data_IF_526108465257
#
_entry.id   IF_526108465257
#
_cell.length_a   1.000
_cell.length_b   1.000
_cell.length_c   1.000
_cell.angle_alpha   90.00
_cell.angle_beta   90.00
_cell.angle_gamma   90.00
#
_symmetry.space_group_name_H-M   'P 1'
#
loop_
_entity.id
_entity.type
_entity.pdbx_description
1 polymer ?
#
# COMPACT_ATOMS: atom_id res chain seq x y z
N UNK A 1 0.30 -34.65 -5.27
CA UNK A 1 0.33 -33.31 -5.45
C UNK A 1 1.57 -32.70 -4.98
N UNK A 2 2.29 -31.75 -5.58
CA UNK A 2 3.68 -31.50 -5.35
C UNK A 2 4.30 -29.81 -5.74
N UNK A 3 3.70 -28.94 -4.07
CA UNK A 3 3.62 -27.98 -4.05
C UNK A 3 5.40 -27.68 -4.37
N UNK A 4 6.00 -26.88 -4.95
CA UNK A 4 7.42 -26.61 -4.82
C UNK A 4 7.60 -25.33 -4.86
N UNK A 5 9.00 -24.74 -3.94
CA UNK A 5 9.21 -24.06 -3.70
C UNK A 5 9.67 -22.60 -5.42
N UNK A 6 9.53 -21.62 -5.76
CA UNK A 6 9.92 -21.14 -6.99
C UNK A 6 10.83 -19.79 -6.13
N UNK A 7 11.90 -19.00 -6.97
CA UNK A 7 12.13 -17.93 -6.47
C UNK A 7 11.74 -17.23 -7.93
N UNK A 8 11.68 -15.90 -7.65
CA UNK A 8 10.96 -14.46 -8.68
C UNK A 8 12.52 -14.22 -8.79
N UNK A 9 12.58 -13.56 -9.88
CA UNK A 9 13.28 -12.84 -10.82
C UNK A 9 13.22 -11.74 -10.98
N UNK A 10 12.10 -10.83 -10.69
CA UNK A 10 11.69 -9.68 -10.90
C UNK A 10 10.71 -9.49 -10.22
N UNK A 11 10.66 -7.92 -9.71
CA UNK A 11 9.76 -7.19 -8.63
C UNK A 11 7.96 -7.10 -9.37
N UNK A 12 8.14 -7.04 -10.89
CA UNK A 12 7.27 -7.70 -11.28
C UNK A 12 6.18 -8.52 -11.34
N UNK A 13 7.03 -9.46 -11.68
CA UNK A 13 5.89 -10.51 -11.15
C UNK A 13 5.16 -11.12 -9.68
N UNK A 14 6.55 -10.64 -8.58
CA UNK A 14 6.23 -10.41 -7.27
C UNK A 14 4.78 -9.42 -7.29
N UNK A 15 4.94 -8.34 -7.86
CA UNK A 15 3.52 -6.84 -7.37
C UNK A 15 2.58 -7.72 -8.25
N UNK A 16 2.54 -8.44 -9.15
CA UNK A 16 1.12 -9.46 -9.98
C UNK A 16 1.08 -10.10 -9.01
N UNK A 17 1.72 -10.85 -8.09
CA UNK A 17 0.98 -12.17 -7.86
C UNK A 17 0.63 -11.34 -6.01
N UNK A 18 1.10 -10.25 -5.37
CA UNK A 18 0.57 -9.42 -4.52
C UNK A 18 -0.91 -9.10 -4.88
N UNK A 19 -1.03 -8.39 -5.77
CA UNK A 19 -2.44 -8.07 -6.43
C UNK A 19 -3.37 -9.28 -6.42
N UNK A 20 -3.25 -10.12 -7.07
CA UNK A 20 -3.69 -11.66 -6.74
C UNK A 20 -4.26 -11.87 -6.07
N UNK A 21 -3.70 -11.43 -4.58
CA UNK A 21 -3.34 -12.01 -3.56
C UNK A 21 -3.71 -10.78 -2.23
N UNK A 22 -4.70 -10.12 -2.60
CA UNK A 22 -4.47 -9.07 -1.53
C UNK A 22 -5.76 -9.43 -0.37
N UNK A 23 -6.80 -9.97 -0.81
CA UNK A 23 -7.51 -10.38 0.19
C UNK A 23 -6.73 -11.18 1.49
N UNK A 24 -5.33 -11.79 1.23
CA UNK A 24 -4.90 -12.69 1.72
C UNK A 24 -3.95 -11.62 2.99
N UNK A 25 -3.70 -10.11 2.76
CA UNK A 25 -3.22 -8.94 3.69
C UNK A 25 -4.20 -8.64 4.55
N UNK A 26 -4.14 -8.68 6.11
CA UNK A 26 -5.01 -7.58 6.81
C UNK A 26 -5.59 -6.29 6.30
N UNK A 27 -7.12 -6.44 6.80
CA UNK A 27 -7.50 -5.57 6.42
C UNK A 27 -8.64 -5.09 4.77
N UNK A 28 -8.67 -6.55 4.23
CA UNK A 28 -8.93 -6.74 2.79
C UNK A 28 -8.73 -5.62 2.00
N UNK A 29 -7.71 -5.59 1.36
CA UNK A 29 -7.34 -4.50 0.69
C UNK A 29 -7.94 -4.12 -1.16
N UNK A 30 -8.82 -3.19 -1.21
CA UNK A 30 -9.23 -2.84 -2.62
C UNK A 30 -8.42 -1.87 -2.96
N UNK A 31 -8.34 -2.45 -4.31
CA UNK A 31 -6.59 -1.53 -4.69
C UNK A 31 -7.18 -0.05 -5.39
N UNK A 32 -7.04 0.88 -5.52
CA UNK A 32 -7.38 1.96 -6.19
C UNK A 32 -6.39 2.07 -7.31
N UNK A 33 -5.03 2.41 -7.23
CA UNK A 33 -4.36 3.12 -8.50
C UNK A 33 -2.76 1.83 -8.05
N UNK A 34 -2.36 1.47 -9.20
CA UNK A 34 -0.24 1.01 -9.77
C UNK A 34 -0.20 1.84 -10.48
N UNK A 35 1.14 2.03 -10.00
CA UNK A 35 2.32 2.78 -10.82
C UNK A 35 1.72 4.26 -10.30
N UNK A 36 1.43 4.67 -9.24
CA UNK A 36 1.25 6.40 -9.15
C UNK A 36 2.51 7.19 -9.14
N UNK A 37 2.93 7.10 -10.21
CA UNK A 37 4.22 8.04 -10.80
C UNK A 37 4.88 8.72 -9.71
N UNK A 38 5.09 8.18 -8.73
CA UNK A 38 5.73 8.26 -7.51
C UNK A 38 7.88 8.62 -8.17
N UNK A 39 7.96 9.61 -7.85
CA UNK A 39 10.02 9.90 -8.12
C UNK A 39 10.62 8.47 -7.23
N UNK A 40 9.70 8.21 -6.50
CA UNK A 40 9.74 6.72 -5.72
C UNK A 40 9.85 5.69 -6.21
N UNK A 41 9.38 5.10 -7.24
CA UNK A 41 9.12 4.04 -7.59
C UNK A 41 7.76 3.64 -7.61
N UNK A 42 7.49 2.26 -8.72
CA UNK A 42 5.85 1.88 -8.37
C UNK A 42 5.04 2.19 -7.35
N UNK A 43 3.98 2.55 -7.14
CA UNK A 43 3.40 2.99 -6.10
C UNK A 43 1.46 2.13 -5.96
N UNK A 44 1.84 0.85 -5.31
CA UNK A 44 0.83 0.44 -5.25
C UNK A 44 -0.35 0.87 -3.79
N UNK A 45 -1.64 1.55 -4.39
CA UNK A 45 -2.08 2.07 -3.44
C UNK A 45 -3.51 1.80 -3.24
N UNK A 46 -3.81 1.41 -2.16
CA UNK A 46 -5.49 0.83 -2.28
C UNK A 46 -6.33 1.45 -0.57
N UNK A 47 -6.88 0.78 -0.12
CA UNK A 47 -7.93 1.66 0.34
C UNK A 47 -8.38 -0.19 1.34
N UNK A 48 -8.10 0.19 2.49
CA UNK A 48 -8.78 -0.92 3.78
C UNK A 48 -10.72 -0.84 3.55
N UNK A 49 -10.96 -1.64 4.71
CA UNK A 49 -12.57 -1.95 4.98
C UNK A 49 -12.94 -0.58 6.06
N UNK A 50 -11.85 0.62 6.60
CA UNK A 50 -11.92 1.00 7.19
C UNK A 50 -11.41 2.60 6.20
N UNK A 51 -12.06 2.73 5.25
CA UNK A 51 -11.29 3.78 4.16
C UNK A 51 -10.39 4.12 4.41
N UNK A 52 -8.78 3.64 5.08
CA UNK A 52 -7.87 4.14 5.27
C UNK A 52 -6.52 3.96 3.76
N UNK A 53 -6.01 5.17 3.56
CA UNK A 53 -4.93 4.53 2.60
C UNK A 53 -3.68 3.45 2.49
N UNK A 54 -4.11 2.47 2.07
CA UNK A 54 -2.79 1.40 2.17
C UNK A 54 -1.77 1.26 1.46
N UNK A 55 -0.60 1.74 1.75
CA UNK A 55 1.16 1.45 0.67
C UNK A 55 0.85 0.07 0.73
N UNK A 56 1.42 -0.02 -0.94
CA UNK A 56 1.74 -1.44 -0.88
C UNK A 56 2.70 -1.38 -1.31
N UNK A 57 4.40 -2.28 -0.95
CA UNK A 57 5.07 -2.23 -1.28
C UNK A 57 5.88 -3.78 -1.45
N UNK A 58 6.47 -3.88 -2.37
CA UNK A 58 7.28 -5.25 -2.16
C UNK A 58 8.70 -5.41 -2.72
N UNK A 59 9.94 -6.51 -2.34
CA UNK A 59 11.02 -6.61 -2.28
C UNK A 59 11.03 -8.03 -2.75
N UNK A 60 11.76 -8.79 -3.72
CA UNK A 60 12.35 -9.90 -4.47
C UNK A 60 13.55 -10.59 -3.60
N UNK A 61 14.39 -9.14 -2.33
CA UNK A 61 14.97 -9.53 -1.52
C UNK A 61 14.79 -8.64 -0.27
N UNK A 62 15.56 -9.21 0.38
CA UNK A 62 15.65 -8.48 1.65
C UNK A 62 16.58 -7.29 2.04
N UNK A 63 15.93 -5.82 2.20
CA UNK A 63 16.38 -4.93 2.10
C UNK A 63 15.80 -4.12 2.63
N UNK A 64 16.28 -3.78 3.78
CA UNK A 64 16.40 -1.89 5.01
C UNK A 64 15.80 -0.89 4.29
N UNK A 65 16.59 -0.79 3.35
CA UNK A 65 15.78 0.49 2.22
C UNK A 65 14.07 0.48 2.01
N UNK A 66 13.85 -0.72 2.01
CA UNK A 66 12.23 -0.60 1.52
C UNK A 66 11.66 0.22 2.81
N UNK A 67 12.07 0.10 4.03
CA UNK A 67 11.29 0.98 5.14
C UNK A 67 11.43 2.58 4.61
N UNK A 68 12.70 2.80 3.80
CA UNK A 68 12.64 4.28 3.77
C UNK A 68 12.32 4.67 2.46
N UNK A 69 11.76 3.96 1.44
CA UNK A 69 10.83 3.80 0.67
C UNK A 69 9.49 4.33 0.92
N UNK A 70 9.08 3.23 1.53
CA UNK A 70 7.75 3.20 2.33
C UNK A 70 7.54 4.82 2.99
N UNK A 71 8.51 5.34 3.89
CA UNK A 71 8.33 6.11 4.89
C UNK A 71 8.55 7.78 4.12
N UNK A 72 9.14 7.54 2.54
CA UNK A 72 8.87 8.46 1.49
C UNK A 72 7.42 8.75 0.86
N UNK A 73 7.33 6.87 0.65
CA UNK A 73 5.90 7.38 0.14
C UNK A 73 5.18 7.66 1.21
N UNK A 74 4.43 7.23 2.24
CA UNK A 74 3.80 7.49 2.71
C UNK A 74 3.82 8.99 2.99
N UNK A 75 4.80 9.78 3.35
CA UNK A 75 5.24 11.33 3.39
C UNK A 75 4.74 11.54 2.37
N UNK A 76 4.70 11.39 1.18
CA UNK A 76 3.69 12.30 0.11
C UNK A 76 2.63 11.74 -0.08
N UNK A 77 2.20 10.44 0.43
CA UNK A 77 0.29 10.66 0.57
C UNK A 77 -0.20 11.98 1.29
N UNK A 78 0.51 11.57 2.79
CA UNK A 78 0.44 12.53 3.56
C UNK A 78 -0.02 14.60 2.92
N UNK A 79 1.19 14.83 2.56
CA UNK A 79 1.60 16.06 1.51
C UNK A 79 0.63 16.06 0.26
N UNK A 80 0.34 15.39 -0.18
CA UNK A 80 -1.11 15.31 -1.30
C UNK A 80 -2.87 14.75 -0.86
N UNK A 81 -3.32 14.95 0.19
CA UNK A 81 -4.24 13.64 0.55
C UNK A 81 -5.54 14.59 0.06
N UNK A 82 -5.72 16.25 -0.03
CA UNK A 82 -6.76 16.85 -0.69
C UNK A 82 -6.59 16.68 -1.68
N UNK A 83 -5.44 16.05 -2.64
CA UNK A 83 -5.64 15.51 -3.92
C UNK A 83 -6.53 14.43 -4.29
N UNK A 84 -5.70 13.45 -2.98
CA UNK A 84 -5.65 12.03 -3.74
C UNK A 84 -7.42 11.85 -3.27
N UNK A 85 -8.02 12.63 -1.83
CA UNK A 85 -9.42 12.39 -2.06
C UNK A 85 -9.95 13.07 -3.11
N UNK A 86 -9.83 13.59 -3.82
CA UNK A 86 -10.31 14.05 -4.72
C UNK A 86 -10.22 13.33 -5.88
N UNK A 87 -8.92 12.64 -6.57
CA UNK A 87 -9.32 11.51 -7.54
C UNK A 87 -9.88 10.22 -6.67
N UNK A 88 -9.94 9.71 -5.60
CA UNK A 88 -10.17 8.68 -5.16
C UNK A 88 -11.77 9.01 -4.36
N UNK A 89 -12.35 9.85 -4.45
CA UNK A 89 -13.81 10.42 -3.87
C UNK A 89 -14.65 9.20 -4.18
N UNK A 90 -15.04 8.77 -5.47
CA UNK A 90 -15.66 7.70 -5.66
C UNK A 90 -15.92 6.48 -5.10
N UNK A 91 -14.63 6.37 -4.44
CA UNK A 91 -14.26 5.40 -3.58
C UNK A 91 -14.11 4.92 -2.25
N UNK A 92 -15.06 6.42 -1.82
CA UNK A 92 -15.44 6.78 -0.29
C UNK A 92 -14.08 6.62 0.35
N UNK A 93 -12.89 6.97 0.03
CA UNK A 93 -11.87 7.24 0.96
C UNK A 93 -11.91 8.27 1.84
N UNK A 94 -11.23 8.11 3.43
CA UNK A 94 -11.23 9.09 3.95
C UNK A 94 -9.97 9.22 5.10
N UNK A 95 -9.68 10.40 5.29
CA UNK A 95 -7.63 10.58 5.47
C UNK A 95 -8.11 10.82 7.20
N UNK A 96 -9.38 11.05 7.74
CA UNK A 96 -9.44 10.81 9.15
C UNK A 96 -8.42 9.89 9.61
N UNK A 97 -8.04 9.00 9.29
CA UNK A 97 -7.16 7.72 9.41
C UNK A 97 -5.83 7.83 8.80
N UNK A 98 -4.70 7.92 9.39
CA UNK A 98 -3.61 8.46 8.84
C UNK A 98 -3.25 7.22 8.08
N UNK A 99 -2.15 7.31 6.81
CA UNK A 99 -2.08 5.79 5.95
C UNK A 99 -1.42 4.97 6.39
N UNK A 100 -1.43 3.87 6.06
CA UNK A 100 -0.78 2.94 6.88
C UNK A 100 0.47 2.14 5.47
N UNK A 101 1.16 1.40 5.50
CA UNK A 101 1.59 0.62 4.57
C UNK A 101 1.99 -0.97 5.15
N UNK A 102 2.16 -1.53 4.05
CA UNK A 102 2.16 -3.10 3.94
C UNK A 102 3.56 -3.51 3.12
N UNK A 103 4.37 -4.01 3.70
CA UNK A 103 5.62 -4.23 3.21
C UNK A 103 5.73 -6.19 2.75
N UNK A 104 6.43 -6.46 2.06
CA UNK A 104 6.07 -7.41 1.74
C UNK A 104 7.16 -8.27 0.78
N UNK A 105 8.13 -8.65 1.71
CA UNK A 105 9.70 -9.33 1.21
C UNK A 105 9.90 -10.54 2.00
N UNK A 106 11.21 -11.56 1.27
CA UNK A 106 10.74 -12.60 1.32
C UNK A 106 11.93 -12.86 2.99
N UNK A 107 12.07 -11.71 4.03
CA UNK A 107 12.60 -12.13 4.89
C UNK A 107 12.98 -10.49 5.41
N UNK A 108 13.22 -10.19 6.75
CA UNK A 108 13.09 -8.76 7.16
C UNK A 108 14.38 -9.09 8.30
N UNK A 109 14.97 -7.60 8.24
CA UNK A 109 16.31 -8.14 9.02
C UNK A 109 15.57 -7.73 10.35
N UNK A 110 16.38 -7.88 11.55
CA UNK A 110 15.84 -7.44 13.04
C UNK A 110 15.71 -6.21 13.40
N UNK A 111 16.92 -5.64 12.87
CA UNK A 111 16.97 -4.00 12.87
C UNK A 111 15.91 -3.28 12.20
N UNK A 112 15.38 -3.59 10.98
CA UNK A 112 14.09 -2.84 10.19
C UNK A 112 12.99 -3.45 11.59
N UNK A 113 12.76 -4.31 11.77
CA UNK A 113 11.73 -5.00 12.46
C UNK A 113 11.44 -4.27 13.98
N UNK A 114 12.55 -3.79 14.92
CA UNK A 114 12.68 -3.31 15.89
C UNK A 114 12.75 -2.03 15.52
N UNK A 115 12.89 -1.00 14.53
CA UNK A 115 13.00 0.39 13.99
C UNK A 115 11.42 0.47 13.53
N UNK A 116 10.65 0.01 13.08
CA UNK A 116 9.55 -0.10 12.66
C UNK A 116 8.93 0.37 13.84
N UNK A 117 8.23 0.00 15.28
CA UNK A 117 8.26 0.03 16.61
C UNK A 117 8.01 1.09 16.90
N UNK A 118 9.13 2.12 16.32
CA UNK A 118 9.31 3.70 17.28
C UNK A 118 8.92 4.87 15.53
N UNK A 119 8.21 4.28 14.26
CA UNK A 119 7.70 4.91 13.75
C UNK A 119 6.35 5.26 13.78
N UNK A 120 6.08 6.10 13.34
CA UNK A 120 4.63 6.88 13.72
C UNK A 120 3.64 6.11 13.07
N UNK A 121 4.00 5.85 11.64
CA UNK A 121 3.05 5.16 10.70
C UNK A 121 2.78 3.27 11.00
N UNK A 122 1.27 3.31 11.05
CA UNK A 122 0.73 1.62 10.75
C UNK A 122 1.62 0.88 9.81
N UNK A 123 2.48 -0.01 10.08
CA UNK A 123 3.47 -0.69 9.11
C UNK A 123 3.50 -1.99 9.44
N UNK A 124 2.51 -3.01 8.47
CA UNK A 124 2.43 -4.62 8.79
C UNK A 124 3.60 -4.63 7.51
N UNK A 125 3.76 -5.82 7.94
CA UNK A 125 5.16 -6.87 7.71
C UNK A 125 5.13 -8.25 7.24
N UNK A 126 4.84 -8.50 6.09
CA UNK A 126 4.88 -9.92 5.33
C UNK A 126 5.77 -10.57 4.53
N UNK A 127 6.12 -11.94 5.56
CA UNK A 127 7.34 -12.52 4.91
C UNK A 127 7.00 -13.50 3.93
N UNK A 128 7.21 -13.54 2.65
CA UNK A 128 6.34 -14.22 1.24
C UNK A 128 6.97 -15.60 0.92
N UNK A 129 6.58 -16.62 1.11
CA UNK A 129 7.33 -17.37 -0.32
C UNK A 129 6.75 -17.76 -1.24
N UNK A 130 7.46 -17.80 -2.40
CA UNK A 130 6.66 -17.91 -3.74
C UNK A 130 6.32 -19.60 -3.93
N UNK A 131 5.71 -19.89 -4.31
CA UNK A 131 5.55 -21.37 -4.76
C UNK A 131 4.62 -21.68 -6.05
N UNK A 132 5.04 -23.19 -7.01
CA UNK A 132 3.98 -23.49 -7.35
C UNK A 132 3.55 -24.70 -7.85
N UNK A 133 1.88 -24.71 -8.18
CA UNK A 133 1.21 -26.16 -7.88
C UNK A 133 0.49 -26.03 -9.08
N UNK A 134 0.64 -27.04 -9.39
CA UNK A 134 0.14 -27.75 -10.96
C UNK A 134 0.19 -26.34 -11.96
N UNK A 135 1.33 -25.73 -11.95
CA UNK A 135 1.27 -24.62 -12.67
C UNK A 135 0.83 -23.69 -12.86
N UNK A 136 0.44 -23.12 -11.64
CA UNK A 136 -0.59 -22.17 -10.84
C UNK A 136 0.81 -21.32 -9.63
N UNK A 137 1.11 -20.39 -9.48
CA UNK A 137 1.73 -20.01 -9.16
C UNK A 137 1.36 -18.78 -8.07
N UNK A 138 1.45 -18.71 -6.71
CA UNK A 138 1.26 -17.53 -5.67
C UNK A 138 1.83 -17.51 -4.59
N UNK A 139 2.06 -16.70 -3.84
CA UNK A 139 2.78 -16.55 -2.27
C UNK A 139 1.80 -17.15 -1.27
N UNK A 140 2.73 -17.44 -0.70
CA UNK A 140 2.66 -17.92 0.94
C UNK A 140 2.79 -16.96 1.91
N UNK A 141 2.01 -16.26 2.43
CA UNK A 141 2.38 -14.64 2.64
C UNK A 141 2.20 -15.15 4.50
N UNK A 142 3.28 -14.70 5.28
CA UNK A 142 3.18 -15.01 6.80
C UNK A 142 3.28 -13.35 7.09
N UNK A 143 2.32 -13.18 8.18
CA UNK A 143 2.71 -11.77 9.08
C UNK A 143 3.52 -11.56 9.88
N UNK A 144 4.02 -10.83 9.73
CA UNK A 144 5.41 -10.68 11.07
C UNK A 144 5.22 -9.68 12.27
N UNK A 145 5.23 -10.58 13.64
CA UNK A 145 4.71 -9.88 14.54
C UNK A 145 6.03 -9.23 15.26
N UNK A 146 5.76 -7.59 15.07
CA UNK A 146 6.41 -6.47 15.95
C UNK A 146 6.32 -6.48 17.26
N UNK A 147 7.24 -6.51 17.92
CA UNK A 147 7.49 -6.55 19.26
C UNK A 147 6.98 -5.67 19.97
N UNK A 148 6.09 -5.18 20.81
CA UNK A 148 5.41 -3.93 21.40
C UNK A 148 4.33 -3.41 20.81
N UNK A 149 3.67 -3.90 19.13
CA UNK A 149 2.81 -3.22 18.79
C UNK A 149 1.64 -4.32 18.97
N UNK A 150 0.39 -3.94 19.42
CA UNK A 150 -0.49 -4.61 19.06
C UNK A 150 -1.23 -4.39 17.41
N UNK A 151 -1.47 -5.61 16.65
CA UNK A 151 -1.79 -5.49 15.61
C UNK A 151 -3.30 -5.03 16.16
N UNK A 152 -3.69 -4.38 15.31
CA UNK A 152 -5.06 -3.82 15.37
C UNK A 152 -6.13 -4.78 14.58
N UNK A 153 -6.56 -5.64 15.29
CA UNK A 153 -7.84 -6.51 15.37
C UNK A 153 -9.06 -5.92 14.82
N UNK A 154 -9.98 -6.10 14.06
CA UNK A 154 -11.09 -4.85 13.36
C UNK A 154 -11.50 -4.89 14.55
N UNK A 155 -12.26 -3.36 14.71
CA UNK A 155 -13.72 -3.25 15.95
C UNK A 155 -13.92 -2.24 16.72
N UNK A 156 -13.74 -1.04 16.95
CA UNK A 156 -14.51 -0.37 16.87
C UNK A 156 -14.40 1.44 17.31
N UNK A 157 -15.60 1.96 16.83
CA UNK A 157 -16.01 3.57 16.46
C UNK A 157 -15.26 4.29 17.35
N UNK A 158 -14.57 5.22 17.48
CA UNK A 158 -15.05 6.31 18.04
C UNK A 158 -15.10 7.59 16.54
N UNK A 159 -15.83 8.10 16.03
CA UNK A 159 -16.00 9.19 15.21
C UNK A 159 -15.68 10.81 15.60
N UNK A 160 -14.93 11.78 15.52
CA UNK A 160 -15.41 13.09 15.83
C UNK A 160 -16.04 13.62 14.66
N UNK A 161 -17.32 13.96 15.13
CA UNK A 161 -18.21 15.36 14.36
C UNK A 161 -17.37 16.27 13.94
N UNK A 162 -16.93 16.32 12.06
CA UNK A 162 -17.09 17.70 11.43
C UNK A 162 -18.09 18.22 10.52
N UNK A 163 -18.17 18.85 10.38
CA UNK A 163 -19.27 19.46 9.69
C UNK A 163 -19.06 20.15 8.34
N UNK A 164 -20.55 19.81 7.62
CA UNK A 164 -20.36 19.65 6.54
C UNK A 164 -20.23 21.71 5.67
N UNK A 165 -18.75 20.84 4.69
CA UNK A 165 -18.49 22.39 3.74
C UNK A 165 -18.56 22.30 2.09
N UNK A 166 -19.90 21.81 1.89
CA UNK A 166 -20.08 21.57 0.38
C UNK A 166 -19.78 23.08 0.05
N UNK A 167 -18.70 22.98 -0.81
CA UNK A 167 -18.14 23.62 -2.26
C UNK A 167 -17.55 23.03 -3.40
N UNK A 168 -18.22 23.01 -4.32
CA UNK A 168 -17.94 22.90 -5.60
C UNK A 168 -16.77 23.68 -6.21
N UNK A 169 -15.36 23.04 -5.90
CA UNK A 169 -14.44 23.97 -6.55
C UNK A 169 -13.59 23.09 -7.84
N UNK A 170 -13.88 24.20 -8.63
CA UNK A 170 -12.91 23.60 -9.95
C UNK A 170 -11.49 22.92 -9.96
N UNK A 171 -10.72 22.22 -10.37
CA UNK A 171 -9.25 21.93 -10.29
C UNK A 171 -8.62 23.13 -10.79
N UNK A 172 -7.52 23.68 -10.35
CA UNK A 172 -6.69 24.85 -11.39
C UNK A 172 -5.73 24.09 -12.46
N UNK A 173 -5.66 25.14 -13.31
CA UNK A 173 -4.51 24.61 -14.60
C UNK A 173 -3.32 24.39 -13.94
N UNK A 174 -2.76 24.97 -13.12
CA UNK A 174 -1.64 24.52 -12.12
C UNK A 174 -1.50 22.77 -11.91
N UNK A 175 -3.11 22.65 -11.62
CA UNK A 175 -3.01 20.91 -10.94
C UNK A 175 -3.02 20.16 -12.01
N UNK A 176 -4.06 20.78 -13.12
CA UNK A 176 -3.97 19.94 -14.43
C UNK A 176 -2.06 20.04 -14.77
N UNK A 177 -1.37 20.94 -15.47
CA UNK A 177 -0.28 20.13 -15.47
C UNK A 177 0.28 19.46 -14.84
N UNK A 178 0.59 19.80 -13.59
CA UNK A 178 1.18 18.81 -12.90
C UNK A 178 0.75 17.67 -13.13
N UNK A 179 -0.58 17.30 -13.74
CA UNK A 179 -0.94 16.00 -14.08
C UNK A 179 -0.44 15.49 -15.85
N UNK A 180 -0.56 16.51 -16.53
CA UNK A 180 0.26 16.27 -17.75
C UNK A 180 1.28 15.35 -18.05
N UNK A 181 2.10 16.03 -17.00
CA UNK A 181 3.96 15.67 -16.80
C UNK A 181 4.08 13.84 -15.60
N UNK A 182 3.11 13.46 -15.24
CA UNK A 182 3.40 12.40 -14.54
C UNK A 182 1.91 11.13 -14.97
N UNK A 183 0.93 11.50 -16.05
CA UNK A 183 0.28 10.32 -16.62
C UNK A 183 0.61 9.56 -18.00
N UNK A 184 1.07 9.03 -18.53
CA UNK A 184 1.21 9.08 -20.05
C UNK A 184 -0.39 8.89 -20.37
N UNK A 185 -0.67 9.53 -21.68
CA UNK A 185 -2.14 9.48 -22.42
C UNK A 185 -2.64 7.71 -22.35
N UNK A 186 -3.58 7.47 -21.44
CA UNK A 186 -3.86 6.44 -21.80
C UNK A 186 -5.55 6.22 -20.94
N UNK A 187 -6.66 6.98 -21.28
CA UNK A 187 -7.80 6.14 -20.75
C UNK A 187 -8.34 6.17 -21.68
N UNK A 188 -8.81 5.42 -22.67
CA UNK A 188 -10.20 5.57 -23.48
C UNK A 188 -11.20 5.54 -23.00
N UNK A 189 -12.25 6.31 -22.97
CA UNK A 189 -13.91 6.29 -22.44
C UNK A 189 -14.58 4.72 -23.03
#
# INVERSE_FOLDING_TARGET
MKLQRIVLQDNTALQKLVLTQLQDLAGKIELLEQDLGSQSGPLCLGVDEERRFVLLISSIVEEDAILLKALGQLNWIVRHHSLLIRLFNKQGVEFSPSPRATLIAPSFSTTLQETIAFIAFDIDLYEYRAVELNHERGLLLDPVLISGRKMTSPTASASPVFQDSSSKVQLTDTERKFFEGFFPKSLPT
#
